data_IF_904040118404
#
_entry.id   IF_904040118404
#
_cell.length_a   1.000
_cell.length_b   1.000
_cell.length_c   1.000
_cell.angle_alpha   90.00
_cell.angle_beta   90.00
_cell.angle_gamma   90.00
#
_symmetry.space_group_name_H-M   'P 1'
#
loop_
_entity.id
_entity.type
_entity.pdbx_description
1 polymer ?
#
# COMPACT_ATOMS: atom_id res chain seq x y z
N UNK A 1 33.28 -30.17 42.00
CA UNK A 1 33.58 -29.36 40.74
C UNK A 1 31.98 -28.92 40.23
N UNK A 2 31.39 -28.05 40.87
CA UNK A 2 30.06 -27.48 39.89
C UNK A 2 30.47 -26.57 39.07
N UNK A 3 30.15 -26.63 37.73
CA UNK A 3 30.20 -25.24 37.05
C UNK A 3 29.17 -24.26 37.08
N UNK A 4 29.70 -23.03 37.60
CA UNK A 4 29.35 -21.92 37.16
C UNK A 4 28.33 -21.40 36.11
N UNK A 5 27.12 -21.12 35.67
CA UNK A 5 26.72 -21.15 34.50
C UNK A 5 26.30 -19.34 34.86
N UNK A 6 27.18 -18.44 34.09
CA UNK A 6 26.72 -17.27 33.70
C UNK A 6 25.64 -16.93 33.22
N UNK A 7 24.88 -16.54 34.22
CA UNK A 7 23.52 -16.07 33.60
C UNK A 7 23.75 -14.44 32.91
N UNK A 8 23.64 -14.28 31.21
CA UNK A 8 23.34 -13.49 30.07
C UNK A 8 22.16 -12.56 31.17
N UNK A 9 22.40 -11.03 31.37
CA UNK A 9 21.73 -10.33 31.62
C UNK A 9 20.64 -10.35 30.86
N UNK A 10 19.32 -10.15 30.92
CA UNK A 10 18.15 -10.36 30.16
C UNK A 10 18.14 -8.74 30.16
N UNK A 11 18.59 -7.88 29.19
CA UNK A 11 18.29 -6.41 28.95
C UNK A 11 16.07 -6.29 28.64
N UNK A 12 15.85 -6.08 29.89
CA UNK A 12 14.37 -5.68 30.06
C UNK A 12 14.61 -3.83 29.50
N UNK A 13 13.96 -3.92 28.04
CA UNK A 13 13.99 -2.54 27.28
C UNK A 13 12.99 -1.71 28.23
N UNK A 14 13.10 0.18 29.00
CA UNK A 14 12.71 0.60 29.10
C UNK A 14 11.46 1.16 28.32
N UNK A 15 10.48 1.72 28.75
CA UNK A 15 9.26 2.00 28.08
C UNK A 15 9.78 3.26 26.72
N UNK A 16 10.30 4.54 27.42
CA UNK A 16 10.56 5.26 26.90
C UNK A 16 11.53 4.42 25.54
N UNK A 17 11.98 4.03 25.29
CA UNK A 17 12.77 3.62 23.71
C UNK A 17 11.90 3.37 22.84
N UNK A 18 11.04 2.68 23.27
CA UNK A 18 9.29 2.06 22.27
C UNK A 18 8.79 3.23 21.71
N UNK A 19 8.98 4.37 22.50
CA UNK A 19 8.25 5.76 22.11
C UNK A 19 9.30 6.84 21.01
N UNK A 20 10.47 6.41 20.95
CA UNK A 20 11.60 6.35 20.20
C UNK A 20 11.55 6.05 19.10
N UNK A 21 11.12 4.76 18.67
CA UNK A 21 11.40 3.81 17.21
C UNK A 21 10.31 4.08 15.98
N UNK A 22 10.41 4.71 15.11
CA UNK A 22 9.81 4.82 14.31
C UNK A 22 8.66 3.99 13.61
N UNK A 23 9.96 2.56 13.53
CA UNK A 23 8.88 1.08 13.02
C UNK A 23 7.93 1.21 14.32
N UNK A 24 8.29 1.08 15.67
CA UNK A 24 7.31 0.83 16.33
C UNK A 24 6.07 1.71 16.47
N UNK A 25 6.05 3.12 16.12
CA UNK A 25 5.05 4.04 15.71
C UNK A 25 4.30 3.62 14.97
N UNK A 26 5.04 2.89 13.50
CA UNK A 26 4.32 3.14 12.31
C UNK A 26 3.57 1.21 12.72
N UNK A 27 4.23 0.31 13.51
CA UNK A 27 3.14 -0.63 13.86
C UNK A 27 1.87 -0.15 14.81
N UNK A 28 2.31 0.47 16.24
CA UNK A 28 0.94 1.58 16.59
C UNK A 28 -0.32 2.37 15.62
N UNK A 29 0.36 3.24 14.36
CA UNK A 29 -0.75 3.78 13.66
C UNK A 29 -1.35 2.59 12.39
N UNK A 30 -0.40 1.60 12.09
CA UNK A 30 -1.33 0.54 11.39
C UNK A 30 -2.40 -0.50 12.48
N UNK A 31 -2.56 -0.50 14.11
CA UNK A 31 -3.37 -0.98 14.19
C UNK A 31 -4.90 -0.12 14.84
N UNK A 32 -4.40 1.02 14.95
CA UNK A 32 -5.20 2.26 14.86
C UNK A 32 -6.81 1.17 14.12
N UNK A 33 -8.20 1.57 14.81
CA UNK A 33 -9.23 1.23 13.69
C UNK A 33 -9.61 2.36 12.86
N UNK A 34 -9.99 3.55 14.16
CA UNK A 34 -10.37 4.85 13.93
C UNK A 34 -9.68 5.29 12.29
N UNK A 35 -10.60 5.47 11.20
CA UNK A 35 -9.85 5.76 10.21
C UNK A 35 -8.98 7.45 10.66
N UNK A 36 -9.76 8.47 10.77
CA UNK A 36 -9.09 9.55 11.07
C UNK A 36 -7.94 9.73 12.08
N UNK A 37 -8.02 8.76 13.01
CA UNK A 37 -6.87 8.84 14.23
C UNK A 37 -5.57 8.02 13.03
N UNK A 38 -6.09 7.21 12.59
CA UNK A 38 -4.79 6.14 11.75
C UNK A 38 -3.89 7.85 10.29
N UNK A 39 -4.75 8.06 9.80
CA UNK A 39 -4.79 9.38 9.18
C UNK A 39 -3.73 10.55 9.53
N UNK A 40 -3.99 10.65 10.79
CA UNK A 40 -3.54 11.69 11.56
C UNK A 40 -2.14 11.39 12.19
N UNK A 41 -2.41 10.22 12.80
CA UNK A 41 -0.91 9.50 13.34
C UNK A 41 0.36 9.39 12.23
N UNK A 42 -0.31 8.88 11.12
CA UNK A 42 0.64 8.82 10.43
C UNK A 42 1.36 9.89 9.69
N UNK A 43 0.62 11.22 9.29
CA UNK A 43 0.76 12.50 9.37
C UNK A 43 1.94 13.15 10.21
N UNK A 44 1.47 12.91 11.85
CA UNK A 44 2.44 12.93 12.70
C UNK A 44 3.58 12.57 13.16
N UNK A 45 3.44 11.23 12.50
CA UNK A 45 4.71 10.43 12.16
C UNK A 45 5.93 10.65 11.13
N UNK A 46 5.03 10.67 10.12
CA UNK A 46 5.77 11.73 8.60
C UNK A 46 6.34 12.97 9.25
N UNK A 47 5.77 13.90 10.02
CA UNK A 47 6.18 15.22 10.33
C UNK A 47 7.55 15.18 11.14
N UNK A 48 7.35 13.99 12.33
CA UNK A 48 8.70 13.97 13.02
C UNK A 48 10.00 13.52 12.32
N UNK A 49 9.47 12.41 11.46
CA UNK A 49 10.62 11.92 10.37
C UNK A 49 11.19 12.85 9.81
N UNK A 50 10.57 14.19 9.41
CA UNK A 50 11.28 14.93 8.94
C UNK A 50 12.35 15.97 9.02
N UNK A 51 11.43 16.34 10.54
CA UNK A 51 12.28 16.88 11.00
C UNK A 51 13.23 17.03 11.84
N UNK A 52 13.70 15.36 11.93
CA UNK A 52 14.83 15.02 12.79
C UNK A 52 16.12 15.00 12.17
N UNK A 53 16.99 16.04 12.32
CA UNK A 53 18.09 15.39 11.26
C UNK A 53 19.20 15.22 12.20
N UNK A 54 20.09 13.99 11.97
CA UNK A 54 19.91 13.30 10.39
C UNK A 54 19.20 12.22 10.16
N UNK A 55 18.90 12.07 9.10
CA UNK A 55 17.59 11.09 8.24
C UNK A 55 17.92 9.32 8.69
N UNK A 56 19.01 9.38 8.88
CA UNK A 56 19.53 7.70 10.39
C UNK A 56 18.63 7.18 10.78
N UNK A 57 17.63 8.27 11.46
CA UNK A 57 16.64 7.95 12.54
C UNK A 57 16.62 7.35 13.60
N UNK A 58 15.56 7.11 14.56
CA UNK A 58 15.35 6.68 15.22
C UNK A 58 14.23 4.95 14.81
N UNK A 59 15.11 4.94 13.39
CA UNK A 59 14.21 3.57 13.27
C UNK A 59 14.69 1.92 13.57
N UNK A 60 15.99 1.70 14.09
CA UNK A 60 16.41 1.02 14.73
C UNK A 60 16.23 -0.81 13.47
N UNK A 61 16.59 -0.95 12.16
CA UNK A 61 16.27 -2.06 11.99
C UNK A 61 17.22 -2.88 11.77
N UNK A 62 17.57 -3.65 12.74
CA UNK A 62 18.05 -4.12 13.80
C UNK A 62 16.99 -4.83 14.72
N UNK A 63 16.06 -4.25 14.74
CA UNK A 63 14.89 -4.44 15.76
C UNK A 63 13.66 -5.40 15.28
N UNK A 64 13.52 -6.36 15.81
CA UNK A 64 12.81 -7.15 15.12
C UNK A 64 10.91 -7.32 15.76
N UNK A 65 10.07 -7.20 15.56
CA UNK A 65 8.85 -7.04 16.55
C UNK A 65 8.00 -8.68 16.25
N UNK A 66 7.43 -9.17 17.38
CA UNK A 66 6.77 -9.63 17.81
C UNK A 66 5.03 -9.34 16.55
N UNK A 67 4.78 -10.19 15.38
CA UNK A 67 3.52 -9.56 15.01
C UNK A 67 2.19 -9.85 15.52
N UNK A 68 1.68 -8.89 15.40
CA UNK A 68 0.54 -8.90 16.51
C UNK A 68 -0.66 -10.10 15.33
N UNK A 69 -1.56 -10.53 16.12
CA UNK A 69 -2.64 -11.27 15.25
C UNK A 69 -3.59 -10.35 14.70
N UNK A 70 -3.96 -8.99 14.89
CA UNK A 70 -5.46 -7.95 15.12
C UNK A 70 -4.31 -6.73 13.33
N UNK A 71 -3.57 -7.54 12.85
CA UNK A 71 -3.18 -6.53 11.68
C UNK A 71 -4.15 -6.97 10.60
N UNK A 72 -4.47 -5.66 9.89
CA UNK A 72 -4.10 -4.44 10.22
C UNK A 72 -5.55 -3.69 11.39
N UNK A 73 -5.60 -2.73 12.17
CA UNK A 73 -6.77 -2.43 12.55
C UNK A 73 -7.50 -1.77 11.79
N UNK A 74 -8.85 -2.72 11.40
CA UNK A 74 -9.62 -2.20 10.92
C UNK A 74 -11.22 -1.79 11.60
N UNK A 75 -11.99 -0.30 11.00
CA UNK A 75 -12.99 0.21 11.54
C UNK A 75 -14.17 -1.09 11.30
N UNK A 76 -14.78 -0.76 12.37
CA UNK A 76 -16.20 -1.85 12.30
C UNK A 76 -16.98 -1.51 11.14
N UNK A 77 -16.97 -0.33 9.93
CA UNK A 77 -17.32 -0.49 8.59
C UNK A 77 -16.52 -0.15 7.95
N UNK A 78 -16.23 -0.17 7.02
CA UNK A 78 -17.25 -0.96 5.98
C UNK A 78 -17.09 -2.32 6.39
N UNK A 79 -18.81 -2.66 5.63
CA UNK A 79 -19.14 -4.48 6.00
C UNK A 79 -17.79 -4.72 4.59
N UNK A 80 -16.78 -6.13 4.87
CA UNK A 80 -15.74 -6.69 4.06
C UNK A 80 -16.45 -7.50 3.13
N UNK A 81 -17.17 -7.65 2.27
CA UNK A 81 -17.69 -9.11 0.94
C UNK A 81 -16.86 -9.37 0.24
N UNK A 82 -16.82 -10.44 -0.48
CA UNK A 82 -15.73 -10.74 -1.90
C UNK A 82 -16.17 -9.75 -2.80
N UNK A 83 -15.21 -10.28 -3.79
CA UNK A 83 -15.31 -9.25 -4.63
C UNK A 83 -16.30 -9.10 -5.75
N UNK A 84 -17.18 -10.68 -5.86
CA UNK A 84 -18.21 -10.78 -6.38
C UNK A 84 -19.86 -10.13 -6.11
N UNK A 85 -19.30 -10.22 -4.25
CA UNK A 85 -20.20 -9.50 -3.79
C UNK A 85 -20.35 -8.06 -4.33
N UNK A 86 -19.40 -7.34 -4.32
CA UNK A 86 -19.92 -5.82 -4.83
C UNK A 86 -20.84 -5.67 -6.08
N UNK A 87 -21.88 -4.60 -5.97
CA UNK A 87 -22.70 -4.41 -7.11
C UNK A 87 -22.19 -3.58 -7.95
N UNK A 88 -22.70 -3.26 -9.51
CA UNK A 88 -22.26 -2.65 -10.24
C UNK A 88 -21.87 -0.85 -9.66
N UNK A 89 -21.09 -0.21 -9.81
CA UNK A 89 -20.76 0.89 -10.25
C UNK A 89 -20.96 1.73 -10.89
N UNK A 90 -21.83 2.27 -11.11
CA UNK A 90 -22.91 2.91 -12.58
C UNK A 90 -22.02 4.38 -11.96
N UNK A 91 -21.17 4.87 -13.09
CA UNK A 91 -20.67 6.61 -12.84
C UNK A 91 -21.61 7.24 -13.39
N UNK A 92 -22.68 6.95 -14.27
CA UNK A 92 -23.56 7.59 -14.58
C UNK A 92 -24.67 8.53 -13.53
N UNK A 93 -25.05 7.65 -12.74
CA UNK A 93 -25.79 8.30 -11.52
C UNK A 93 -24.77 9.30 -10.22
N UNK A 94 -25.64 10.23 -9.79
CA UNK A 94 -25.08 10.52 -8.71
C UNK A 94 -24.59 9.48 -7.97
N UNK A 95 -25.78 8.57 -7.28
CA UNK A 95 -25.33 7.34 -6.40
C UNK A 95 -24.56 6.48 -6.66
N UNK A 96 -24.45 6.28 -7.91
CA UNK A 96 -22.93 5.66 -8.10
C UNK A 96 -22.02 5.92 -8.06
N UNK A 97 -22.01 7.59 -8.07
CA UNK A 97 -20.26 8.44 -8.28
C UNK A 97 -19.74 8.06 -6.84
N UNK A 98 -21.21 8.45 -5.91
CA UNK A 98 -20.92 8.16 -4.26
C UNK A 98 -20.03 6.74 -4.07
N UNK A 99 -20.47 5.79 -4.84
CA UNK A 99 -20.30 4.08 -4.06
C UNK A 99 -18.58 4.31 -4.39
N UNK A 100 -18.52 4.93 -6.02
CA UNK A 100 -17.29 5.02 -6.65
C UNK A 100 -16.07 5.97 -5.83
N UNK A 101 -16.60 7.12 -5.16
CA UNK A 101 -16.00 7.91 -4.15
C UNK A 101 -15.52 6.97 -2.94
N UNK A 102 -16.53 6.29 -2.21
CA UNK A 102 -16.19 5.21 -0.99
C UNK A 102 -15.26 4.36 -1.56
N UNK A 103 -15.01 3.33 -2.54
CA UNK A 103 -14.75 2.36 -3.29
C UNK A 103 -13.14 2.78 -3.13
N UNK A 104 -12.67 3.90 -3.88
CA UNK A 104 -11.58 5.08 -3.98
C UNK A 104 -10.99 5.10 -2.46
N UNK A 105 -11.74 5.77 -1.47
CA UNK A 105 -11.14 5.67 0.07
C UNK A 105 -11.08 4.64 0.83
N UNK A 106 -11.62 3.41 0.29
CA UNK A 106 -11.40 2.12 0.45
C UNK A 106 -10.13 1.73 0.23
N UNK A 107 -9.77 1.71 -1.24
CA UNK A 107 -8.28 2.15 -1.86
C UNK A 107 -7.04 2.75 -1.36
N UNK A 108 -7.41 3.65 -1.04
CA UNK A 108 -6.12 4.71 0.03
C UNK A 108 -6.21 4.10 1.49
N UNK A 109 -7.33 4.20 2.07
CA UNK A 109 -7.43 3.58 3.28
C UNK A 109 -6.55 2.30 3.66
N UNK A 110 -6.42 1.49 2.66
CA UNK A 110 -5.74 0.35 2.34
C UNK A 110 -4.22 0.14 2.16
N UNK A 111 -3.80 1.37 1.46
CA UNK A 111 -2.59 1.76 1.31
C UNK A 111 -2.11 2.17 1.86
N UNK A 112 -2.69 3.02 2.94
CA UNK A 112 -1.95 3.85 4.20
C UNK A 112 -1.38 2.01 5.16
N UNK A 113 -2.17 1.21 5.04
CA UNK A 113 -1.94 0.21 5.98
C UNK A 113 -0.63 -0.65 5.30
N UNK A 114 -0.64 -0.79 4.35
CA UNK A 114 0.52 -1.63 3.32
C UNK A 114 1.57 -0.73 3.39
N UNK A 115 1.52 0.02 2.97
CA UNK A 115 2.66 1.31 3.33
C UNK A 115 3.21 1.00 4.88
N UNK A 116 2.11 1.28 5.95
CA UNK A 116 2.77 1.31 7.10
C UNK A 116 2.99 -0.54 7.84
N UNK A 117 2.90 -1.01 7.08
CA UNK A 117 3.48 -2.53 7.32
C UNK A 117 4.63 -2.93 6.62
N UNK A 118 5.16 -2.10 5.58
CA UNK A 118 6.42 -2.78 5.21
C UNK A 118 7.19 -1.79 5.68
N UNK A 119 6.92 -0.68 6.62
CA UNK A 119 8.11 0.24 7.29
C UNK A 119 8.27 -0.74 8.78
N UNK A 120 6.98 -1.22 9.08
CA UNK A 120 7.61 -1.81 10.60
C UNK A 120 8.00 -2.95 10.46
N UNK A 121 7.66 -4.21 9.70
CA UNK A 121 7.75 -5.72 9.38
C UNK A 121 9.26 -6.01 9.36
N UNK A 122 9.91 -5.41 8.10
CA UNK A 122 10.75 -6.13 7.76
C UNK A 122 12.14 -5.64 8.41
N UNK A 123 12.92 -6.08 9.25
CA UNK A 123 14.17 -5.74 9.82
C UNK A 123 15.03 -5.84 8.73
N UNK A 124 16.15 -5.00 8.63
CA UNK A 124 17.93 -4.79 8.77
C UNK A 124 17.44 -4.33 7.00
N UNK A 125 16.68 -3.70 6.52
CA UNK A 125 16.33 -2.60 5.48
C UNK A 125 17.01 -1.33 5.80
N UNK A 126 17.13 -1.20 4.53
CA UNK A 126 17.92 0.41 5.17
C UNK A 126 17.16 1.42 5.64
N UNK A 127 17.83 2.47 6.05
CA UNK A 127 16.82 3.55 6.54
C UNK A 127 16.14 4.04 5.53
N UNK A 128 16.50 4.11 4.21
CA UNK A 128 15.84 5.01 3.11
C UNK A 128 14.65 4.19 2.43
N UNK A 129 14.72 2.85 2.91
CA UNK A 129 13.38 2.05 2.68
C UNK A 129 12.17 1.99 3.77
N UNK A 130 12.30 2.48 5.09
CA UNK A 130 11.51 3.09 5.58
C UNK A 130 10.89 4.30 5.36
N UNK A 131 11.89 5.18 5.21
CA UNK A 131 11.75 6.59 5.09
C UNK A 131 10.77 6.61 3.64
N UNK A 132 10.75 5.98 2.30
CA UNK A 132 10.09 5.71 0.95
C UNK A 132 8.99 5.13 1.51
N UNK A 133 8.30 4.19 2.57
CA UNK A 133 7.05 3.49 2.83
C UNK A 133 6.44 4.61 3.74
N UNK A 134 7.03 5.21 4.59
CA UNK A 134 6.76 6.29 5.10
C UNK A 134 5.94 7.53 4.63
N UNK A 135 6.75 7.56 3.74
CA UNK A 135 6.57 9.04 2.84
C UNK A 135 4.87 8.29 1.89
N UNK A 136 4.96 7.06 1.32
CA UNK A 136 3.77 6.42 0.86
C UNK A 136 2.64 6.50 1.91
N UNK A 137 2.76 5.93 2.99
CA UNK A 137 1.85 5.90 3.76
C UNK A 137 1.19 7.74 4.16
N UNK A 138 1.48 8.58 3.90
CA UNK A 138 1.58 9.87 4.34
C UNK A 138 0.89 10.44 3.19
N UNK A 139 1.20 10.11 1.97
CA UNK A 139 0.58 10.37 0.70
C UNK A 139 -0.91 10.03 0.40
N UNK A 140 -0.89 8.44 1.00
CA UNK A 140 -2.16 7.84 1.25
C UNK A 140 -3.20 8.27 1.87
N UNK A 141 -2.59 8.69 3.76
CA UNK A 141 -3.97 9.49 4.23
C UNK A 141 -3.61 10.52 3.85
N UNK A 142 -3.21 11.42 3.21
CA UNK A 142 -3.66 12.84 2.25
C UNK A 142 -5.08 12.29 1.45
N UNK A 143 -4.44 11.18 0.34
CA UNK A 143 -5.70 10.87 -0.62
C UNK A 143 -6.58 10.83 0.19
N UNK A 144 -6.64 9.62 1.02
CA UNK A 144 -7.68 8.95 2.02
C UNK A 144 -8.66 10.28 2.43
N UNK A 145 -8.01 11.13 3.30
CA UNK A 145 -8.71 13.03 3.81
C UNK A 145 -9.52 13.63 2.29
N UNK A 146 -9.28 13.75 1.25
CA UNK A 146 -9.64 14.07 0.39
C UNK A 146 -10.67 13.53 -0.28
N UNK A 147 -10.53 11.98 -0.21
CA UNK A 147 -11.82 11.52 -0.66
C UNK A 147 -12.81 10.95 0.60
N UNK A 148 -12.44 11.31 1.74
CA UNK A 148 -13.41 11.34 2.90
C UNK A 148 -14.05 12.50 3.02
N UNK A 149 -13.44 14.11 2.90
CA UNK A 149 -14.20 15.14 2.52
C UNK A 149 -15.08 15.31 1.29
N UNK A 150 -14.49 14.34 0.08
CA UNK A 150 -15.55 14.42 -0.94
C UNK A 150 -16.94 13.84 -0.80
N UNK A 151 -16.69 12.60 0.07
CA UNK A 151 -17.98 12.20 0.41
C UNK A 151 -18.98 12.25 1.59
N UNK A 152 -18.51 13.33 2.14
CA UNK A 152 -18.75 14.60 3.28
C UNK A 152 -19.90 15.13 2.36
N UNK A 153 -19.16 16.12 1.35
CA UNK A 153 -20.12 17.10 0.36
C UNK A 153 -21.63 16.07 0.00
N UNK A 154 -21.40 15.04 -0.30
CA UNK A 154 -22.39 14.20 -0.41
C UNK A 154 -23.49 13.47 0.51
N UNK A 155 -22.82 13.96 1.75
CA UNK A 155 -24.23 13.54 3.07
C UNK A 155 -23.38 11.61 3.62
N UNK A 156 -22.44 11.67 2.32
CA UNK A 156 -22.03 10.14 3.27
C UNK A 156 -20.41 10.15 4.04
N UNK A 157 -20.73 8.78 4.33
CA UNK A 157 -19.06 8.78 5.37
C UNK A 157 -18.39 7.61 4.43
N UNK A 158 -17.25 7.39 4.93
CA UNK A 158 -15.91 6.06 4.61
C UNK A 158 -16.66 5.25 5.96
N UNK A 159 -17.41 3.99 5.05
CA UNK A 159 -17.93 3.00 5.66
C UNK A 159 -19.69 2.62 5.68
N UNK A 160 -20.32 3.87 4.76
CA UNK A 160 -21.83 3.62 4.22
C UNK A 160 -22.09 2.58 3.12
N UNK A 161 -20.90 1.76 2.53
CA UNK A 161 -21.02 1.01 1.65
C UNK A 161 -19.93 0.19 1.39
N UNK A 162 -20.11 -1.45 0.96
CA UNK A 162 -19.48 -2.38 1.39
C UNK A 162 -17.83 -1.97 0.71
N UNK A 163 -16.86 -3.14 0.92
CA UNK A 163 -15.99 -2.89 0.26
C UNK A 163 -15.28 -4.40 0.41
N UNK A 164 -14.11 -4.55 -0.20
CA UNK A 164 -13.44 -6.03 -0.25
C UNK A 164 -11.94 -5.75 0.45
N UNK A 165 -11.61 -6.80 0.66
CA UNK A 165 -10.10 -6.86 1.32
C UNK A 165 -9.34 -7.73 0.70
N UNK A 166 -9.32 -7.92 -0.60
CA UNK A 166 -8.28 -8.49 -1.45
C UNK A 166 -7.16 -7.85 -1.77
N UNK A 167 -6.66 -6.71 -1.60
CA UNK A 167 -5.21 -6.29 -1.08
C UNK A 167 -4.71 -6.45 -0.25
N UNK A 168 -5.44 -6.58 1.50
CA UNK A 168 -4.67 -7.25 2.08
C UNK A 168 -3.82 -8.73 2.61
N UNK A 169 -5.09 -9.49 1.84
CA UNK A 169 -4.98 -10.80 1.34
C UNK A 169 -3.57 -11.53 0.61
N UNK A 170 -3.15 -10.43 -0.15
CA UNK A 170 -1.91 -10.64 -0.60
C UNK A 170 -0.55 -10.19 0.27
N UNK A 171 -0.59 -8.78 1.17
CA UNK A 171 0.08 -8.12 2.10
C UNK A 171 0.30 -9.27 3.12
N UNK A 172 -0.78 -10.60 3.43
CA UNK A 172 -0.64 -11.05 4.22
C UNK A 172 -0.10 -12.42 3.95
N UNK A 173 -0.20 -13.05 2.36
CA UNK A 173 0.64 -14.04 1.97
C UNK A 173 2.11 -13.79 1.40
N UNK A 174 2.48 -12.42 2.12
CA UNK A 174 3.86 -12.21 1.34
C UNK A 174 4.47 -11.76 2.38
N UNK A 175 3.74 -11.32 4.14
CA UNK A 175 4.63 -11.18 5.25
C UNK A 175 5.90 -11.90 5.72
N UNK A 176 5.89 -13.03 5.13
CA UNK A 176 7.20 -13.45 5.64
C UNK A 176 8.55 -13.32 4.62
N UNK A 177 8.21 -12.34 3.73
CA UNK A 177 9.69 -11.72 2.15
C UNK A 177 8.96 -11.04 1.94
N UNK A 178 9.80 -9.93 2.21
CA UNK A 178 10.03 -8.83 1.72
C UNK A 178 10.52 -8.49 0.28
N UNK A 179 10.74 -9.62 -0.60
CA UNK A 179 10.76 -9.07 -1.95
C UNK A 179 9.81 -9.69 -2.55
N UNK A 180 8.86 -10.68 -1.90
CA UNK A 180 7.56 -11.48 -2.56
C UNK A 180 6.69 -10.00 -2.41
N UNK A 181 6.94 -8.94 -1.28
CA UNK A 181 5.75 -8.27 -1.05
C UNK A 181 6.02 -7.15 -2.16
N UNK A 182 7.70 -6.88 -2.39
CA UNK A 182 7.65 -5.56 -3.18
C UNK A 182 7.88 -6.16 -4.70
N UNK A 183 7.67 -7.34 -4.79
CA UNK A 183 7.37 -7.89 -6.16
C UNK A 183 5.86 -7.55 -6.48
N UNK A 184 4.40 -7.86 -5.43
CA UNK A 184 3.55 -8.70 -5.58
C UNK A 184 2.29 -7.12 -5.28
N UNK A 185 2.94 -6.71 -3.95
CA UNK A 185 1.73 -5.21 -3.60
C UNK A 185 2.02 -4.47 -4.86
N UNK A 186 3.23 -3.58 -4.67
CA UNK A 186 3.32 -2.43 -4.78
C UNK A 186 3.57 -2.04 -6.33
N UNK A 187 4.11 -2.95 -6.91
CA UNK A 187 4.33 -3.18 -8.35
C UNK A 187 3.40 -3.27 -8.98
N UNK A 188 2.56 -4.72 -8.42
CA UNK A 188 1.75 -5.93 -8.78
C UNK A 188 0.22 -5.43 -8.74
N UNK A 189 -0.25 -4.80 -7.40
CA UNK A 189 -1.67 -4.62 -7.19
C UNK A 189 -1.58 -3.24 -7.37
N UNK A 190 -0.93 -2.29 -6.87
CA UNK A 190 -1.07 -1.03 -6.52
C UNK A 190 -1.08 -0.31 -7.77
N UNK A 191 0.28 -0.82 -9.17
CA UNK A 191 0.30 -0.20 -10.05
C UNK A 191 -0.98 -0.38 -11.46
N UNK A 192 -2.09 -1.22 -10.61
CA UNK A 192 -3.33 -1.13 -11.48
C UNK A 192 -4.30 0.34 -11.25
N UNK A 193 -4.13 1.03 -9.91
CA UNK A 193 -4.07 2.25 -10.09
C UNK A 193 -3.87 3.56 -11.19
N UNK A 194 -2.80 3.17 -12.17
CA UNK A 194 -1.87 3.80 -13.17
C UNK A 194 -3.03 4.00 -14.30
N UNK A 195 -3.50 2.56 -14.27
CA UNK A 195 -4.16 1.75 -15.50
C UNK A 195 -5.70 2.19 -15.26
N UNK A 196 -6.15 2.38 -14.26
CA UNK A 196 -7.22 2.15 -14.09
C UNK A 196 -8.16 3.98 -13.20
N UNK A 197 -7.38 4.46 -13.35
CA UNK A 197 -7.66 6.14 -12.44
C UNK A 197 -8.14 6.97 -13.96
N UNK A 198 -7.06 6.85 -15.10
CA UNK A 198 -7.09 7.73 -16.14
C UNK A 198 -8.74 7.80 -16.70
N UNK A 199 -9.69 6.57 -17.27
CA UNK A 199 -11.18 6.51 -17.35
C UNK A 199 -11.73 7.03 -16.58
N UNK A 200 -11.42 6.32 -14.92
CA UNK A 200 -12.34 7.34 -13.67
C UNK A 200 -12.68 8.02 -13.62
N UNK A 201 -11.45 9.04 -14.13
CA UNK A 201 -11.30 10.52 -13.89
C UNK A 201 -12.04 11.45 -15.01
N UNK A 202 -11.37 10.62 -16.23
CA UNK A 202 -12.49 11.14 -17.37
C UNK A 202 -13.98 11.48 -17.35
N UNK A 203 -14.46 10.08 -16.94
CA UNK A 203 -16.23 9.80 -16.81
C UNK A 203 -16.18 10.83 -15.53
N UNK A 204 -15.95 11.13 -14.29
CA UNK A 204 -15.84 12.37 -13.35
C UNK A 204 -16.13 13.55 -14.34
N UNK A 205 -15.02 14.15 -15.24
CA UNK A 205 -15.88 15.05 -15.34
C UNK A 205 -16.37 15.13 -16.41
N UNK A 206 -16.46 14.36 -17.09
CA UNK A 206 -18.02 14.37 -18.31
C UNK A 206 -19.13 14.24 -17.73
N UNK A 207 -19.24 13.53 -16.09
CA UNK A 207 -20.77 14.03 -15.57
C UNK A 207 -20.52 15.46 -14.56
N UNK A 208 -19.71 16.45 -14.78
CA UNK A 208 -19.53 17.53 -13.97
C UNK A 208 -18.70 17.66 -12.89
N UNK A 209 -18.54 16.44 -12.61
CA UNK A 209 -17.74 16.64 -11.09
C UNK A 209 -16.05 16.45 -10.88
N UNK A 210 -15.79 17.96 -11.55
CA UNK A 210 -14.49 18.67 -11.78
C UNK A 210 -13.74 18.51 -10.16
N UNK A 211 -14.16 18.39 -9.01
CA UNK A 211 -14.00 18.22 -7.99
C UNK A 211 -13.52 17.27 -7.71
N UNK A 212 -14.11 16.25 -7.78
CA UNK A 212 -13.93 14.60 -7.74
C UNK A 212 -12.24 13.96 -8.68
N UNK A 213 -12.84 14.48 -10.24
CA UNK A 213 -11.56 14.34 -11.26
C UNK A 213 -10.28 15.47 -10.50
N UNK A 214 -10.34 16.48 -9.86
CA UNK A 214 -9.32 17.04 -9.57
C UNK A 214 -8.66 16.34 -8.28
N UNK A 215 -9.50 15.50 -7.23
CA UNK A 215 -9.08 14.57 -6.15
C UNK A 215 -8.30 13.61 -6.93
N UNK A 216 -8.53 12.84 -8.25
CA UNK A 216 -8.12 12.24 -8.88
C UNK A 216 -6.60 12.23 -9.83
N UNK A 217 -6.47 13.40 -9.84
CA UNK A 217 -5.36 14.05 -10.49
C UNK A 217 -4.47 14.33 -9.74
N UNK A 218 -4.19 14.42 -8.30
CA UNK A 218 -3.21 14.73 -7.31
C UNK A 218 -3.33 12.96 -6.79
N UNK A 219 -3.89 12.34 -6.68
CA UNK A 219 -3.91 10.33 -6.24
C UNK A 219 -2.94 10.11 -7.44
N UNK A 220 -3.42 9.96 -8.76
CA UNK A 220 -2.30 9.85 -10.15
C UNK A 220 -1.05 10.25 -10.17
N UNK A 221 -0.69 11.61 -9.98
CA UNK A 221 0.17 12.42 -10.19
C UNK A 221 1.37 11.26 -8.87
N UNK A 222 1.15 11.49 -7.60
CA UNK A 222 1.96 10.65 -6.10
C UNK A 222 1.93 8.90 -6.66
N UNK A 223 0.75 8.37 -7.45
CA UNK A 223 0.83 7.02 -7.45
C UNK A 223 1.75 6.43 -8.50
N UNK A 224 2.55 7.24 -9.20
CA UNK A 224 3.23 6.63 -10.36
C UNK A 224 4.92 6.71 -9.08
N UNK A 225 5.25 7.72 -8.34
CA UNK A 225 6.21 7.48 -7.63
C UNK A 225 5.91 6.24 -6.21
N UNK A 226 4.71 5.96 -6.12
CA UNK A 226 4.63 5.28 -5.24
C UNK A 226 5.06 3.33 -5.74
N UNK A 227 4.15 3.35 -7.46
CA UNK A 227 4.73 2.54 -7.80
C UNK A 227 6.47 2.29 -8.01
N UNK A 228 7.02 3.47 -8.46
CA UNK A 228 8.26 3.71 -8.45
C UNK A 228 9.23 3.12 -7.38
N UNK A 229 8.88 3.04 -6.00
CA UNK A 229 9.53 3.10 -5.10
C UNK A 229 9.50 1.56 -5.01
N UNK A 230 8.56 1.12 -5.14
CA UNK A 230 8.20 -0.60 -5.27
C UNK A 230 9.07 -1.02 -6.43
N UNK A 231 8.88 -0.41 -7.68
CA UNK A 231 10.15 -0.81 -8.15
C UNK A 231 11.44 -0.67 -8.11
N UNK A 232 11.99 -0.14 -7.05
CA UNK A 232 13.06 0.56 -6.80
C UNK A 232 13.76 -0.96 -5.54
N UNK A 233 12.56 -0.98 -4.86
CA UNK A 233 13.14 -2.18 -3.85
C UNK A 233 13.16 -3.65 -3.86
N UNK A 234 12.24 -3.65 -4.95
CA UNK A 234 12.08 -4.82 -5.87
C UNK A 234 13.26 -5.41 -6.12
N UNK A 235 13.91 -3.86 -7.74
CA UNK A 235 15.20 -4.42 -8.12
C UNK A 235 16.24 -4.59 -7.16
N UNK A 236 16.37 -3.82 -5.91
CA UNK A 236 17.58 -3.67 -5.15
C UNK A 236 17.87 -5.19 -4.10
N UNK A 237 16.22 -5.75 -3.75
CA UNK A 237 16.28 -6.77 -3.14
C UNK A 237 16.73 -7.93 -3.89
N UNK A 238 16.51 -8.69 -5.12
CA UNK A 238 17.17 -9.34 -6.43
C UNK A 238 18.36 -8.54 -6.77
N UNK A 239 19.29 -7.84 -6.57
CA UNK A 239 20.09 -7.69 -6.62
C UNK A 239 21.25 -8.15 -5.31
N UNK A 240 20.60 -7.78 -4.33
CA UNK A 240 21.20 -8.16 -3.06
C UNK A 240 21.12 -10.06 -3.13
N UNK A 241 20.09 -10.36 -3.48
CA UNK A 241 20.28 -11.89 -3.49
C UNK A 241 20.43 -12.44 -5.32
N UNK A 242 21.21 -11.42 -5.63
CA UNK A 242 22.19 -12.33 -7.28
C UNK A 242 21.02 -12.73 -8.02
N UNK A 243 19.46 -12.12 -8.04
CA UNK A 243 18.15 -12.84 -9.04
C UNK A 243 18.18 -11.87 -10.03
N UNK A 244 17.59 -12.37 -11.42
CA UNK A 244 17.22 -11.56 -12.15
C UNK A 244 15.66 -11.24 -11.55
N UNK A 245 15.46 -10.05 -12.07
CA UNK A 245 14.29 -9.00 -11.94
C UNK A 245 12.83 -9.76 -12.46
N UNK A 246 13.04 -10.21 -13.33
CA UNK A 246 12.32 -10.79 -14.97
C UNK A 246 11.63 -11.97 -14.14
N UNK A 247 12.75 -12.95 -13.64
CA UNK A 247 12.30 -14.62 -13.38
C UNK A 247 11.88 -14.26 -12.25
N UNK A 248 12.73 -13.66 -11.44
CA UNK A 248 11.65 -13.82 -9.81
C UNK A 248 10.51 -13.32 -9.87
N UNK A 249 10.18 -12.05 -10.82
CA UNK A 249 8.63 -12.10 -10.65
C UNK A 249 7.90 -12.79 -11.08
N UNK A 250 8.60 -13.53 -11.78
CA UNK A 250 7.22 -14.44 -12.75
C UNK A 250 6.93 -15.87 -11.74
N UNK A 251 8.37 -15.74 -10.86
CA UNK A 251 8.12 -17.28 -10.01
C UNK A 251 7.67 -16.50 -8.83
N UNK A 252 7.42 -15.80 -8.46
CA UNK A 252 6.91 -15.04 -7.18
C UNK A 252 5.44 -14.75 -7.50
N UNK A 253 4.62 -14.11 -8.35
CA UNK A 253 3.50 -14.37 -9.26
C UNK A 253 3.33 -15.77 -9.06
N UNK A 254 4.31 -16.45 -9.92
CA UNK A 254 3.45 -18.30 -9.68
C UNK A 254 3.10 -18.95 -8.28
N UNK A 255 4.26 -18.60 -7.51
CA UNK A 255 3.97 -18.81 -6.23
C UNK A 255 3.30 -18.70 -4.97
N UNK A 256 2.71 -17.30 -5.12
CA UNK A 256 2.11 -16.34 -4.78
C UNK A 256 0.72 -16.15 -5.15
N UNK A 257 0.40 -16.90 -6.31
CA UNK A 257 -0.99 -17.03 -7.15
C UNK A 257 -1.16 -16.03 -7.02
N UNK A 258 -0.53 -14.78 -7.97
CA UNK A 258 -0.45 -13.32 -8.24
C UNK A 258 -1.76 -13.66 -8.90
N UNK A 259 -3.22 -12.60 -8.89
CA UNK A 259 -3.63 -11.94 -10.02
C UNK A 259 -3.32 -11.48 -11.25
N UNK A 260 -4.02 -12.23 -12.40
CA UNK A 260 -3.21 -12.17 -13.83
C UNK A 260 -3.61 -10.60 -13.84
N UNK A 261 -2.92 -9.56 -14.02
CA UNK A 261 -3.05 -8.41 -14.42
C UNK A 261 -3.96 -8.41 -16.28
N UNK A 262 -4.89 -7.12 -16.42
CA UNK A 262 -5.82 -6.78 -17.38
C UNK A 262 -5.93 -5.68 -18.11
N UNK A 263 -5.47 -5.78 -19.26
CA UNK A 263 -5.73 -4.07 -19.64
C UNK A 263 -6.87 -3.63 -19.89
N UNK A 264 -6.77 -2.42 -20.56
CA UNK A 264 -5.86 -1.29 -21.07
C UNK A 264 -4.69 -0.96 -19.64
N UNK A 265 -3.42 -1.13 -20.75
CA UNK A 265 -2.33 -0.82 -19.87
C UNK A 265 -1.69 0.86 -20.03
N UNK A 266 -1.89 1.63 -19.02
CA UNK A 266 -0.76 2.80 -18.71
C UNK A 266 0.70 2.59 -19.31
N UNK A 267 0.71 2.33 -20.23
CA UNK A 267 2.13 2.04 -20.59
C UNK A 267 2.93 3.20 -20.00
N UNK A 268 2.73 4.57 -20.68
CA UNK A 268 3.82 5.57 -20.04
C UNK A 268 3.76 6.01 -18.40
N UNK A 269 2.26 5.63 -17.92
CA UNK A 269 2.83 5.99 -16.20
C UNK A 269 3.58 5.00 -16.06
N UNK A 270 3.34 3.27 -16.80
CA UNK A 270 4.02 2.30 -15.79
C UNK A 270 5.61 2.37 -16.54
N UNK A 271 5.97 3.17 -17.78
CA UNK A 271 7.44 3.14 -18.30
C UNK A 271 8.09 4.51 -16.98
N UNK A 272 7.28 5.50 -16.69
CA UNK A 272 7.57 6.29 -15.75
C UNK A 272 7.96 5.82 -14.39
N UNK A 273 7.06 4.93 -13.76
CA UNK A 273 7.28 4.37 -12.21
C UNK A 273 8.36 3.19 -12.31
N UNK A 274 9.24 3.32 -13.73
CA UNK A 274 10.42 2.23 -13.75
C UNK A 274 10.15 1.11 -14.39
N UNK A 275 8.85 0.82 -15.01
CA UNK A 275 8.64 -0.73 -16.01
C UNK A 275 9.81 -0.44 -17.32
N UNK A 276 10.76 -1.47 -17.95
CA UNK A 276 11.06 -1.78 -18.74
C UNK A 276 9.95 -2.39 -19.83
N UNK A 277 10.86 -2.02 -21.25
CA UNK A 277 10.00 -2.97 -22.44
C UNK A 277 9.86 -4.54 -22.52
N UNK A 278 10.79 -4.97 -21.71
CA UNK A 278 10.16 -6.71 -21.64
C UNK A 278 8.84 -6.89 -20.74
N UNK A 279 9.02 -5.77 -19.53
CA UNK A 279 7.95 -6.34 -18.62
C UNK A 279 6.29 -5.83 -19.25
N UNK A 280 6.99 -4.57 -20.24
CA UNK A 280 5.15 -4.25 -20.74
C UNK A 280 5.05 -5.14 -21.65
N UNK A 281 6.07 -5.66 -22.29
CA UNK A 281 5.40 -6.68 -23.31
C UNK A 281 4.93 -8.29 -22.68
N UNK A 282 5.68 -8.52 -21.49
CA UNK A 282 4.98 -9.46 -20.76
C UNK A 282 3.51 -9.44 -20.00
N UNK A 283 3.50 -8.49 -19.81
CA UNK A 283 1.86 -8.15 -19.27
C UNK A 283 0.79 -8.11 -20.43
N UNK A 284 1.22 -7.81 -21.88
CA UNK A 284 0.42 -7.66 -23.10
C UNK A 284 0.45 -9.40 -23.23
N UNK A 285 1.08 -10.02 -23.30
CA UNK A 285 1.59 -11.09 -23.53
C UNK A 285 0.34 -12.16 -22.40
N UNK A 286 0.25 -11.74 -21.27
CA UNK A 286 0.02 -12.44 -20.12
C UNK A 286 -1.71 -12.05 -20.99
N UNK A 287 -2.43 -10.58 -20.64
CA UNK A 287 -3.62 -10.66 -21.17
C UNK A 287 -4.27 -10.99 -22.21
N UNK A 288 -3.16 -11.47 -23.15
CA UNK A 288 -3.25 -12.17 -24.85
C UNK A 288 -4.29 -13.62 -24.47
N UNK A 289 -2.87 -14.10 -23.68
CA UNK A 289 -3.56 -15.48 -23.24
C UNK A 289 -4.41 -15.49 -21.81
N UNK A 290 -5.28 -15.01 -21.34
CA UNK A 290 -6.34 -14.68 -21.02
C UNK A 290 -7.23 -15.61 -21.45
N UNK A 291 -7.69 -17.17 -21.04
CA UNK A 291 -8.65 -18.17 -21.78
C UNK A 291 -10.16 -17.53 -21.02
N UNK A 292 -9.78 -16.79 -20.20
CA UNK A 292 -11.45 -16.18 -19.76
C UNK A 292 -11.75 -14.74 -20.46
N UNK A 293 -10.64 -13.86 -21.37
CA UNK A 293 -11.25 -12.96 -22.27
C UNK A 293 -11.91 -12.96 -23.24
N UNK A 294 -12.89 -12.61 -23.17
CA UNK A 294 -14.47 -12.50 -23.95
C UNK A 294 -14.08 -12.41 -25.77
#
# INVERSE_FOLDING_TARGET
MSADRLTAPSLTVSSDSAAACWRALALDALRECDPSAKADAVRALRARATADEPRDGAWFPERVFDAPADLPGRPTCPELVEPRGLGRRSMSTPHGRVVLLHALAHIEFNAINLALDAVWRFPRMPAAFYADWLKVAAEEAYHFSLLRARLADYGHAYGDFPAHNGLWEMCERTRDDVLARMALVPRTLEARGLDASPPIRARLKQAGDDVSAGILDVILRDEVGHVRIGNHWFRHLCGERGLDPHDAWRDLAARYHAPRLRGPFNFDARRSAGFDDAELDALVAQDADDPARP
#
